data_IF_058296746743
#
_entry.id   IF_058296746743
#
_cell.length_a   1.000
_cell.length_b   1.000
_cell.length_c   1.000
_cell.angle_alpha   90.00
_cell.angle_beta   90.00
_cell.angle_gamma   90.00
#
_symmetry.space_group_name_H-M   'P 1'
#
loop_
_entity.id
_entity.type
_entity.pdbx_description
1 polymer ?
#
# COMPACT_ATOMS: atom_id res chain seq x y z
N UNK A 1 10.52 25.39 6.62
CA UNK A 1 9.32 24.35 6.90
C UNK A 1 8.07 24.73 5.80
N UNK A 2 7.99 25.95 6.04
CA UNK A 2 6.40 26.33 5.11
C UNK A 2 6.76 25.78 3.80
N UNK A 3 8.02 26.63 3.07
CA UNK A 3 7.99 25.79 1.48
C UNK A 3 8.04 24.21 1.56
N UNK A 4 8.69 23.60 2.43
CA UNK A 4 9.11 22.03 2.05
C UNK A 4 7.77 21.20 2.20
N UNK A 5 6.87 22.06 3.21
CA UNK A 5 5.25 21.71 3.22
C UNK A 5 4.88 21.94 2.10
N UNK A 6 4.81 22.77 1.75
CA UNK A 6 4.14 23.04 0.33
C UNK A 6 4.73 22.83 -1.12
N UNK A 7 5.71 21.71 -0.91
CA UNK A 7 6.40 20.90 -2.04
C UNK A 7 5.69 19.39 -1.72
N UNK A 8 5.62 19.06 -0.50
CA UNK A 8 5.67 17.67 -0.36
C UNK A 8 3.82 17.42 -0.08
N UNK A 9 2.82 18.28 1.29
CA UNK A 9 1.78 17.67 1.47
C UNK A 9 0.84 17.63 0.46
N UNK A 10 0.94 18.30 -1.00
CA UNK A 10 0.11 17.92 -1.66
C UNK A 10 -0.21 16.88 -2.57
N UNK A 11 1.58 16.05 -2.59
CA UNK A 11 1.58 14.81 -3.21
C UNK A 11 1.75 13.84 -2.38
N UNK A 12 1.55 13.54 -0.84
CA UNK A 12 1.27 12.91 0.24
C UNK A 12 -0.23 12.28 0.02
N UNK A 13 -0.87 14.04 -0.02
CA UNK A 13 -2.60 13.92 0.44
C UNK A 13 -2.98 12.98 -1.10
N UNK A 14 -2.21 13.11 -2.51
CA UNK A 14 -2.67 12.48 -3.64
C UNK A 14 -2.94 11.40 -3.78
N UNK A 15 -1.16 10.65 -2.88
CA UNK A 15 -1.57 9.76 -2.57
C UNK A 15 -2.88 8.47 -2.15
N UNK A 16 -2.40 9.62 -1.18
CA UNK A 16 -3.84 9.02 0.43
C UNK A 16 -5.17 8.79 -0.38
N UNK A 17 -5.51 9.56 -1.31
CA UNK A 17 -6.76 9.67 -2.84
C UNK A 17 -6.93 8.97 -3.53
N UNK A 18 -5.51 8.40 -4.11
CA UNK A 18 -5.49 7.00 -4.99
C UNK A 18 -6.06 5.94 -4.45
N UNK A 19 -5.15 5.83 -3.01
CA UNK A 19 -5.58 4.81 -1.65
C UNK A 19 -7.08 4.79 -1.84
N UNK A 20 -7.56 5.64 -0.89
CA UNK A 20 -8.84 5.87 -0.72
C UNK A 20 -9.99 5.23 -1.59
N UNK A 21 -9.96 6.11 -2.43
CA UNK A 21 -10.94 5.35 -4.06
C UNK A 21 -10.57 4.45 -4.27
N UNK A 22 -9.31 3.58 -4.17
CA UNK A 22 -9.34 2.46 -5.01
C UNK A 22 -10.04 1.02 -3.96
N UNK A 23 -9.46 1.66 -2.61
CA UNK A 23 -10.16 0.94 -1.27
C UNK A 23 -11.88 1.24 -1.53
N UNK A 24 -12.08 2.42 -1.40
CA UNK A 24 -13.81 2.93 -1.64
C UNK A 24 -14.86 1.79 -2.69
N UNK A 25 -14.09 1.60 -4.09
CA UNK A 25 -14.50 0.92 -4.69
C UNK A 25 -14.35 -0.83 -4.29
N UNK A 26 -13.32 -1.05 -4.01
CA UNK A 26 -12.91 -2.47 -3.60
C UNK A 26 -13.83 -2.66 -2.27
N UNK A 27 -14.47 -2.01 -1.85
CA UNK A 27 -15.62 -2.60 0.03
C UNK A 27 -16.95 -2.61 -0.63
N UNK A 28 -17.42 -1.94 -1.71
CA UNK A 28 -18.38 -2.45 -2.69
C UNK A 28 -18.77 -3.65 -3.09
N UNK A 29 -17.30 -4.83 -3.16
CA UNK A 29 -17.45 -5.80 -3.80
C UNK A 29 -18.05 -6.61 -2.68
N UNK A 30 -18.88 -8.02 -2.88
CA UNK A 30 -19.00 -9.36 -2.17
C UNK A 30 -17.86 -9.36 -1.66
N UNK A 31 -17.86 -10.50 -0.74
CA UNK A 31 -16.56 -11.28 0.35
C UNK A 31 -16.03 -12.00 -1.25
N UNK A 32 -16.38 -13.04 -1.78
CA UNK A 32 -16.14 -13.80 -2.85
C UNK A 32 -15.07 -12.62 -3.83
N UNK A 33 -16.16 -11.77 -4.66
CA UNK A 33 -15.70 -10.90 -5.33
C UNK A 33 -14.37 -10.53 -5.11
N UNK A 34 -14.11 -10.09 -3.74
CA UNK A 34 -13.40 -8.99 -3.07
C UNK A 34 -11.54 -10.09 -3.44
N UNK A 35 -11.95 -10.91 -2.77
CA UNK A 35 -10.89 -12.33 -2.78
C UNK A 35 -10.67 -12.49 -4.39
N UNK A 36 -11.66 -12.47 -5.28
CA UNK A 36 -11.13 -12.71 -6.97
C UNK A 36 -10.58 -11.71 -7.30
N UNK A 37 -10.87 -10.32 -7.17
CA UNK A 37 -10.55 -9.22 -7.61
C UNK A 37 -9.11 -8.64 -6.59
N UNK A 38 -8.84 -9.49 -5.75
CA UNK A 38 -7.95 -8.96 -4.72
C UNK A 38 -6.36 -8.42 -5.16
N UNK A 39 -5.84 -9.51 -6.07
CA UNK A 39 -4.68 -9.31 -7.10
C UNK A 39 -4.70 -8.43 -7.83
N UNK A 40 -5.60 -8.05 -8.60
CA UNK A 40 -5.85 -7.29 -9.85
C UNK A 40 -5.90 -5.75 -8.98
N UNK A 41 -6.55 -5.48 -8.32
CA UNK A 41 -6.90 -4.15 -7.77
C UNK A 41 -5.66 -3.69 -6.39
N UNK A 42 -4.74 -4.46 -6.51
CA UNK A 42 -3.48 -4.20 -5.61
C UNK A 42 -2.50 -4.33 -6.21
N UNK A 43 -2.65 -4.52 -7.81
CA UNK A 43 -1.73 -4.40 -8.88
C UNK A 43 -1.92 -3.09 -9.68
N UNK A 44 -3.57 -2.79 -9.77
CA UNK A 44 -3.69 -1.38 -10.57
C UNK A 44 -3.27 -0.84 -9.40
N UNK A 45 -3.44 -0.51 -8.65
CA UNK A 45 -3.24 0.09 -7.51
C UNK A 45 -1.86 0.66 -7.10
N UNK A 46 -0.53 -0.39 -7.40
CA UNK A 46 0.03 -0.10 -7.13
C UNK A 46 1.06 0.43 -7.98
N UNK A 47 0.58 -0.17 -9.26
CA UNK A 47 1.18 0.78 -10.59
C UNK A 47 0.98 1.88 -10.49
N UNK A 48 -0.38 3.04 -10.50
CA UNK A 48 -0.80 4.17 -10.09
C UNK A 48 -0.02 4.82 -9.28
N UNK A 49 0.00 4.23 -7.73
CA UNK A 49 1.44 4.77 -7.11
C UNK A 49 3.13 5.19 -7.64
N UNK A 50 3.00 4.28 -8.41
CA UNK A 50 4.13 4.30 -8.95
C UNK A 50 4.40 5.43 -10.04
N UNK A 51 3.49 5.50 -10.79
CA UNK A 51 3.80 6.03 -11.54
C UNK A 51 2.99 7.38 -11.36
N UNK A 52 2.67 7.88 -10.20
CA UNK A 52 2.38 8.97 -8.88
C UNK A 52 3.88 9.54 -9.13
N UNK A 53 4.47 8.99 -8.49
CA UNK A 53 5.39 8.96 -7.44
C UNK A 53 6.43 9.40 -8.80
N UNK A 54 6.99 8.53 -10.03
CA UNK A 54 8.23 9.33 -10.68
C UNK A 54 7.68 10.49 -11.65
N UNK A 55 6.05 10.55 -11.90
CA UNK A 55 5.25 12.35 -12.49
C UNK A 55 5.96 13.26 -11.54
N UNK A 56 5.89 13.34 -10.01
CA UNK A 56 6.71 13.72 -9.17
C UNK A 56 7.71 13.60 -8.15
N UNK A 57 8.64 12.65 -9.25
CA UNK A 57 9.72 12.12 -8.62
C UNK A 57 10.59 13.20 -7.47
N UNK A 58 11.14 14.77 -7.68
CA UNK A 58 11.77 15.56 -7.60
C UNK A 58 10.88 16.13 -5.54
N UNK A 59 9.95 15.82 -5.68
CA UNK A 59 8.98 16.50 -4.55
C UNK A 59 9.33 14.56 -3.35
N UNK A 60 8.71 13.72 -3.95
CA UNK A 60 8.86 12.28 -3.45
C UNK A 60 10.41 12.56 -3.04
N UNK A 61 11.55 12.47 -3.48
CA UNK A 61 12.95 12.80 -3.51
C UNK A 61 12.95 13.41 -1.99
N UNK A 62 12.29 14.98 -2.52
CA UNK A 62 12.53 16.07 -1.28
C UNK A 62 11.96 15.40 0.13
N UNK A 63 11.14 14.86 -0.24
CA UNK A 63 10.19 14.03 1.19
C UNK A 63 11.11 13.41 1.94
N UNK A 64 12.10 12.04 1.33
CA UNK A 64 12.90 11.09 1.52
C UNK A 64 14.20 11.44 2.45
N UNK A 65 14.86 12.29 1.42
CA UNK A 65 16.68 12.85 1.27
C UNK A 65 16.37 14.36 2.24
N UNK A 66 15.43 15.52 2.18
CA UNK A 66 15.59 16.30 2.97
C UNK A 66 15.00 17.37 3.73
N UNK A 67 13.39 16.39 4.16
CA UNK A 67 13.14 16.44 5.24
C UNK A 67 13.40 16.15 6.44
N UNK A 68 12.46 16.48 7.29
CA UNK A 68 12.25 16.27 9.25
C UNK A 68 12.48 14.72 8.77
N UNK A 69 12.71 14.05 9.75
CA UNK A 69 12.40 12.56 8.95
C UNK A 69 11.27 12.33 10.14
N UNK A 70 10.39 12.92 10.66
CA UNK A 70 9.17 13.16 11.34
C UNK A 70 8.43 12.62 10.33
N UNK A 71 8.29 13.69 8.83
CA UNK A 71 7.38 13.66 8.30
C UNK A 71 6.95 12.43 7.22
N UNK A 72 8.27 11.95 6.90
CA UNK A 72 8.16 10.74 6.28
C UNK A 72 7.74 9.37 6.80
N UNK A 73 8.11 9.72 7.88
CA UNK A 73 7.13 8.12 9.01
C UNK A 73 5.88 8.39 9.25
N UNK A 74 5.43 9.54 9.06
CA UNK A 74 4.30 10.27 9.68
C UNK A 74 2.97 10.03 8.35
N UNK A 75 3.77 10.29 7.18
CA UNK A 75 3.43 9.42 5.70
C UNK A 75 3.17 7.61 5.47
N UNK A 76 4.18 7.27 6.04
CA UNK A 76 4.44 5.54 6.03
C UNK A 76 3.67 5.15 7.19
N UNK A 77 3.02 5.81 8.34
CA UNK A 77 2.01 5.48 9.64
C UNK A 77 0.90 5.74 9.02
N UNK A 78 0.63 6.66 7.89
CA UNK A 78 -0.77 6.59 7.59
C UNK A 78 -1.41 6.27 6.57
N UNK A 79 -0.57 5.68 5.63
CA UNK A 79 -0.54 4.56 4.86
C UNK A 79 -0.83 3.34 5.31
N UNK A 80 -0.14 2.91 6.13
CA UNK A 80 -0.48 1.48 7.42
C UNK A 80 -1.77 1.67 8.14
N UNK A 81 -2.08 2.39 8.46
CA UNK A 81 -3.55 2.48 9.12
C UNK A 81 -4.63 2.40 8.16
N UNK A 82 -4.53 2.93 7.14
CA UNK A 82 -5.22 2.41 5.92
C UNK A 82 -5.68 1.47 5.53
N UNK A 83 -4.61 0.98 5.15
CA UNK A 83 -4.57 -0.86 4.53
C UNK A 83 -4.96 -1.52 6.29
N UNK A 84 -4.26 -1.17 7.26
CA UNK A 84 -4.70 -1.83 8.84
C UNK A 84 -6.56 -2.01 8.36
N UNK A 85 -7.14 -0.98 8.43
CA UNK A 85 -8.54 -0.49 8.25
C UNK A 85 -9.26 -0.85 7.06
N UNK A 86 -8.44 -1.06 5.96
CA UNK A 86 -9.44 -1.97 4.58
C UNK A 86 -8.99 -3.89 4.96
N UNK A 87 -7.76 -3.94 5.83
CA UNK A 87 -7.88 -5.62 5.81
C UNK A 87 -8.68 -6.33 7.10
N UNK A 88 -9.13 -5.31 7.94
CA UNK A 88 -9.81 -5.79 9.39
C UNK A 88 -11.30 -6.13 8.53
N UNK A 89 -11.57 -4.92 7.90
CA UNK A 89 -12.92 -4.91 7.42
C UNK A 89 -12.88 -6.08 5.97
N UNK A 90 -11.95 -6.51 5.26
CA UNK A 90 -11.80 -7.62 4.85
C UNK A 90 -12.29 -8.85 5.14
N UNK A 91 -11.66 -9.16 6.56
CA UNK A 91 -11.17 -9.96 7.37
C UNK A 91 -12.75 -10.38 8.31
N UNK A 92 -13.59 -9.17 8.44
CA UNK A 92 -14.84 -9.56 8.75
C UNK A 92 -16.06 -9.57 7.97
N UNK A 93 -15.74 -8.57 6.77
CA UNK A 93 -16.45 -9.57 5.94
C UNK A 93 -16.60 -10.91 5.50
N UNK A 94 -15.53 -11.48 5.26
CA UNK A 94 -14.87 -13.00 4.88
C UNK A 94 -15.20 -14.11 5.94
N UNK A 95 -15.67 -13.37 7.64
CA UNK A 95 -16.14 -14.18 8.68
C UNK A 95 -17.12 -14.14 8.28
N UNK A 96 -18.02 -13.30 8.50
CA UNK A 96 -19.83 -13.33 7.72
C UNK A 96 -20.13 -13.87 6.63
N UNK A 97 -19.07 -13.85 5.79
CA UNK A 97 -19.36 -15.23 4.58
C UNK A 97 -18.90 -16.40 4.99
N UNK A 98 -18.29 -16.88 6.60
CA UNK A 98 -18.66 -18.07 6.97
C UNK A 98 -16.55 -19.05 6.66
N UNK A 99 -15.97 -17.87 6.09
CA UNK A 99 -15.24 -18.45 5.86
C UNK A 99 -13.87 -17.90 6.84
N UNK A 100 -12.78 -19.55 7.44
CA UNK A 100 -12.11 -18.95 8.56
C UNK A 100 -11.15 -18.42 8.12
N UNK A 101 -10.39 -17.63 8.64
CA UNK A 101 -9.50 -17.10 8.65
C UNK A 101 -8.12 -16.91 10.11
N UNK A 102 -7.15 -17.81 9.59
CA UNK A 102 -6.34 -17.50 11.22
C UNK A 102 -6.19 -16.19 11.73
N UNK A 103 -5.96 -16.67 12.94
CA UNK A 103 -5.86 -14.99 13.94
C UNK A 103 -4.41 -14.38 13.49
N UNK A 104 -4.06 -13.56 12.58
CA UNK A 104 -2.99 -13.02 12.85
C UNK A 104 -3.20 -11.71 14.04
N UNK A 105 -2.34 -11.96 14.89
CA UNK A 105 -2.40 -10.45 16.08
C UNK A 105 -2.15 -9.11 14.83
N UNK A 106 -2.55 -7.93 14.94
CA UNK A 106 -2.47 -6.76 14.50
C UNK A 106 -1.10 -5.82 15.05
N UNK A 107 -0.78 -6.28 15.69
CA UNK A 107 0.62 -6.01 15.99
C UNK A 107 1.66 -6.65 14.34
N UNK A 108 1.67 -7.35 14.27
CA UNK A 108 1.94 -8.29 13.09
C UNK A 108 2.07 -7.45 12.15
N UNK A 109 0.44 -7.52 11.79
CA UNK A 109 0.39 -7.22 10.20
C UNK A 109 0.71 -5.87 10.22
N UNK A 110 0.33 -4.96 11.25
CA UNK A 110 1.06 -3.38 11.54
C UNK A 110 2.77 -3.64 10.63
N UNK A 111 3.68 -4.47 11.75
CA UNK A 111 4.78 -4.40 11.12
C UNK A 111 4.82 -4.65 9.96
N UNK A 112 4.11 -5.81 9.29
CA UNK A 112 4.41 -6.50 8.04
C UNK A 112 4.22 -5.31 6.76
N UNK A 113 2.87 -4.48 6.83
CA UNK A 113 2.72 -3.47 6.20
C UNK A 113 3.83 -2.06 6.28
N UNK A 114 4.02 -1.88 7.52
CA UNK A 114 4.96 -0.71 7.40
C UNK A 114 6.76 -1.65 6.50
N UNK A 115 6.64 -2.76 6.39
CA UNK A 115 8.44 -3.08 5.88
C UNK A 115 7.89 -2.77 4.58
N UNK A 116 6.14 -3.09 4.18
CA UNK A 116 5.75 -3.11 2.61
C UNK A 116 5.68 -1.56 1.88
N UNK A 117 5.13 -0.53 3.00
CA UNK A 117 4.98 0.55 2.29
C UNK A 117 6.78 1.05 2.25
N UNK A 118 7.25 0.90 3.71
CA UNK A 118 8.41 1.56 3.79
C UNK A 118 9.61 1.01 2.12
N UNK A 119 9.31 -0.56 1.86
CA UNK A 119 10.30 -0.90 0.95
C UNK A 119 9.59 -0.24 -0.80
N UNK A 120 8.42 -0.13 -0.74
CA UNK A 120 8.12 0.68 -1.86
C UNK A 120 9.06 2.02 -2.29
N UNK A 121 9.17 3.02 -0.84
CA UNK A 121 9.71 3.87 -1.34
C UNK A 121 11.50 4.12 -1.22
N UNK A 122 12.00 2.86 -1.48
CA UNK A 122 13.48 2.50 -1.90
C UNK A 122 13.72 2.39 -3.08
N UNK A 123 12.48 2.57 -4.20
CA UNK A 123 13.02 2.68 -5.51
C UNK A 123 13.36 4.67 -5.20
N UNK A 124 12.82 5.43 -4.90
CA UNK A 124 13.31 6.55 -5.02
C UNK A 124 15.02 6.69 -3.74
N UNK A 125 15.13 6.28 -3.05
CA UNK A 125 16.32 6.18 -1.97
C UNK A 125 17.44 5.67 -3.09
N UNK A 126 17.59 4.42 -4.08
CA UNK A 126 18.35 3.86 -4.52
C UNK A 126 18.63 4.20 -5.71
N UNK A 127 17.76 5.49 -6.17
CA UNK A 127 17.50 5.97 -7.57
C UNK A 127 16.96 4.95 -8.63
N UNK A 128 15.90 4.24 -8.35
CA UNK A 128 15.92 3.29 -9.44
C UNK A 128 15.02 3.95 -10.53
N UNK A 129 15.41 3.49 -11.97
CA UNK A 129 14.58 3.99 -12.94
C UNK A 129 13.34 3.38 -13.12
N UNK A 130 12.23 4.35 -14.00
CA UNK A 130 10.81 4.00 -13.48
C UNK A 130 10.79 2.54 -14.02
N UNK A 131 10.80 2.15 -14.94
CA UNK A 131 10.57 0.69 -15.24
C UNK A 131 10.88 -0.59 -14.69
N UNK A 132 12.36 -0.43 -13.97
CA UNK A 132 12.83 -1.45 -13.12
C UNK A 132 11.87 -0.93 -11.64
N UNK A 133 11.75 0.15 -11.57
CA UNK A 133 10.61 0.24 -10.10
C UNK A 133 9.64 -0.47 -10.12
N UNK A 134 9.01 -0.29 -11.60
CA UNK A 134 7.80 -1.15 -11.86
C UNK A 134 7.96 -2.57 -11.57
N UNK A 135 8.71 -3.42 -12.02
CA UNK A 135 9.02 -4.72 -11.98
C UNK A 135 9.21 -4.86 -11.01
N UNK A 136 10.30 -3.72 -9.92
CA UNK A 136 10.50 -4.26 -8.72
C UNK A 136 9.58 -4.19 -7.60
N UNK A 137 8.46 -2.97 -7.95
CA UNK A 137 6.92 -3.43 -6.85
C UNK A 137 6.34 -4.08 -6.86
N UNK A 138 5.96 -4.59 -8.42
CA UNK A 138 5.11 -6.03 -8.90
C UNK A 138 5.61 -6.91 -8.24
N UNK A 139 7.11 -7.61 -8.17
CA UNK A 139 7.43 -8.66 -7.20
C UNK A 139 7.76 -8.37 -5.82
N UNK A 140 7.65 -7.44 -6.01
CA UNK A 140 7.67 -6.98 -3.98
C UNK A 140 6.16 -6.90 -3.55
N UNK A 141 5.13 -7.01 -4.34
CA UNK A 141 3.55 -7.27 -4.05
C UNK A 141 3.43 -8.54 -4.41
N UNK A 142 3.93 -9.20 -5.38
CA UNK A 142 3.65 -11.03 -5.15
C UNK A 142 4.18 -11.40 -3.95
N UNK A 143 5.58 -11.16 -3.86
CA UNK A 143 6.09 -11.72 -3.07
C UNK A 143 4.92 -11.36 -1.09
N UNK A 144 4.74 -10.37 -1.37
CA UNK A 144 3.47 -10.04 -0.17
C UNK A 144 2.26 -10.54 -0.22
N UNK A 145 1.72 -10.32 -1.39
CA UNK A 145 0.25 -11.48 -1.60
C UNK A 145 0.64 -12.62 -1.09
N UNK A 146 1.55 -13.25 -1.56
CA UNK A 146 2.21 -14.83 -0.95
C UNK A 146 2.12 -15.18 0.11
N UNK A 147 2.84 -14.21 0.41
CA UNK A 147 3.06 -14.17 2.29
C UNK A 147 1.22 -13.92 3.57
N UNK A 148 0.50 -13.27 2.81
CA UNK A 148 -0.81 -13.23 2.80
C UNK A 148 -1.69 -14.52 2.86
N UNK A 149 -1.24 -14.92 1.87
CA UNK A 149 -2.29 -16.06 1.21
C UNK A 149 -1.93 -17.36 2.01
N UNK A 150 -0.50 -17.45 2.82
CA UNK A 150 0.05 -18.24 3.76
C UNK A 150 -0.58 -17.98 5.14
N UNK A 151 -0.53 -17.00 5.62
CA UNK A 151 -1.06 -16.56 6.98
C UNK A 151 -2.95 -16.60 7.02
N UNK A 152 -3.58 -16.19 6.33
CA UNK A 152 -4.76 -16.02 6.06
C UNK A 152 -5.74 -17.39 5.65
N UNK A 153 -4.53 -18.25 5.03
CA UNK A 153 -5.11 -19.87 4.34
C UNK A 153 -6.14 -19.68 3.33
N UNK A 154 -6.13 -18.63 2.52
CA UNK A 154 -6.68 -17.97 1.72
C UNK A 154 -5.84 -18.13 0.37
N UNK A 155 -6.68 -18.66 -0.64
CA UNK A 155 -5.90 -18.40 -2.50
C UNK A 155 -6.03 -16.93 -2.64
N UNK A 156 -5.62 -16.23 -3.58
CA UNK A 156 -6.16 -14.68 -4.01
C UNK A 156 -5.68 -15.02 -5.66
N UNK A 157 -6.91 -15.48 -6.73
CA UNK A 157 -6.24 -15.73 -8.04
C UNK A 157 -5.84 -14.66 -8.54
N UNK A 158 -5.15 -15.08 -9.47
CA UNK A 158 -4.26 -13.86 -10.46
C UNK A 158 -5.10 -13.64 -11.84
#
# INVERSE_FOLDING_TARGET
EALFDALTNPYMEHIYQIYDQIVEEFEKLSASDQTRNMSDTSSDGMEQMVDYIYDHYDNFRLLLKCGDSGKFELFIHNMVEREMKSSLKYMEKMKEAGVKIPVVEESLMHMIYTGFFSSVFQIIEHDIDRETAKKNVHQLKEFNTGGWERLWNIEFPV
#
